data_IF_375231065668
#
_entry.id   IF_375231065668
#
_cell.length_a   1.000
_cell.length_b   1.000
_cell.length_c   1.000
_cell.angle_alpha   90.00
_cell.angle_beta   90.00
_cell.angle_gamma   90.00
#
_symmetry.space_group_name_H-M   'P 1'
#
loop_
_entity.id
_entity.type
_entity.pdbx_description
1 polymer ?
#
# COMPACT_ATOMS: atom_id res chain seq x y z
N UNK A 1 -16.42 -8.59 -5.31
CA UNK A 1 -17.38 -9.21 -5.80
C UNK A 1 -16.74 -10.64 -6.02
N UNK A 2 -16.95 -11.70 -4.95
CA UNK A 2 -16.26 -12.77 -4.42
C UNK A 2 -16.62 -13.65 -6.02
N UNK A 3 -17.30 -13.78 -6.73
CA UNK A 3 -17.25 -14.57 -7.67
C UNK A 3 -16.78 -14.20 -8.62
N UNK A 4 -17.20 -12.77 -9.07
CA UNK A 4 -16.52 -12.06 -10.28
C UNK A 4 -14.84 -11.90 -10.08
N UNK A 5 -14.93 -11.06 -9.40
CA UNK A 5 -13.33 -10.57 -8.92
C UNK A 5 -12.67 -11.53 -8.38
N UNK A 6 -12.26 -12.42 -8.16
CA UNK A 6 -11.68 -13.75 -7.14
C UNK A 6 -12.08 -15.29 -8.10
N UNK A 7 -13.24 -15.53 -8.67
CA UNK A 7 -13.68 -16.48 -8.77
C UNK A 7 -14.37 -17.53 -7.56
N UNK A 8 -14.55 -17.03 -6.56
CA UNK A 8 -14.71 -17.87 -5.41
C UNK A 8 -16.06 -17.82 -5.27
N UNK A 9 -16.62 -19.61 -5.46
CA UNK A 9 -18.05 -20.02 -5.41
C UNK A 9 -18.18 -20.66 -3.97
N UNK A 10 -17.14 -21.23 -3.23
CA UNK A 10 -17.46 -21.41 -1.66
C UNK A 10 -18.24 -20.43 -0.42
N UNK A 11 -18.02 -19.16 -1.03
CA UNK A 11 -18.64 -18.30 -0.37
C UNK A 11 -20.11 -18.06 -0.21
N UNK A 12 -20.85 -18.30 0.77
CA UNK A 12 -22.33 -18.01 1.25
C UNK A 12 -22.48 -16.64 1.04
N UNK A 13 -22.40 -16.01 2.27
CA UNK A 13 -22.77 -14.79 2.43
C UNK A 13 -21.27 -14.11 3.07
N UNK A 14 -21.23 -12.85 2.69
CA UNK A 14 -21.98 -12.16 1.95
C UNK A 14 -20.70 -12.08 0.59
N UNK A 15 -21.78 -11.25 -0.55
CA UNK A 15 -21.15 -11.89 -1.78
C UNK A 15 -20.23 -10.73 -2.03
N UNK A 16 -19.56 -10.30 -0.96
CA UNK A 16 -18.32 -9.06 -1.33
C UNK A 16 -18.09 -8.47 -0.24
N UNK A 17 -17.22 -7.33 0.32
CA UNK A 17 -16.62 -6.58 1.05
C UNK A 17 -16.03 -5.57 0.49
N UNK A 18 -15.82 -4.62 1.09
CA UNK A 18 -14.81 -3.49 0.99
C UNK A 18 -13.76 -3.90 1.53
N UNK A 19 -12.52 -3.85 0.60
CA UNK A 19 -11.32 -4.56 0.95
C UNK A 19 -10.38 -3.25 0.71
N UNK A 20 -11.15 -2.36 -0.02
CA UNK A 20 -9.96 -0.84 0.08
C UNK A 20 -8.43 -1.35 -0.40
N UNK A 21 -7.59 -0.11 -0.80
CA UNK A 21 -6.39 -0.70 -1.15
C UNK A 21 -5.77 0.51 -0.65
N UNK A 22 -4.30 0.31 -0.42
CA UNK A 22 -3.18 1.96 -0.15
C UNK A 22 -2.72 1.83 -1.86
N UNK A 23 -2.43 3.33 -1.80
CA UNK A 23 -2.27 4.23 -2.82
C UNK A 23 -1.16 5.22 -2.77
N UNK A 24 -0.59 5.28 -3.55
CA UNK A 24 0.31 7.07 -3.61
C UNK A 24 1.85 7.12 -3.12
N UNK A 25 2.37 8.48 -3.28
CA UNK A 25 3.59 8.58 -3.25
C UNK A 25 3.88 8.73 -1.70
N UNK A 26 5.09 7.98 -1.72
CA UNK A 26 5.98 8.50 0.00
C UNK A 26 6.76 9.17 -0.27
N UNK A 27 6.71 10.47 -0.17
CA UNK A 27 7.45 12.08 0.17
C UNK A 27 8.02 11.77 1.58
N UNK A 28 9.49 12.30 1.56
CA UNK A 28 10.33 12.92 2.95
C UNK A 28 9.02 13.18 3.91
N UNK A 29 9.21 13.16 5.03
CA UNK A 29 8.53 13.60 6.05
C UNK A 29 6.98 12.67 6.18
N UNK A 30 6.56 12.18 5.25
CA UNK A 30 4.96 11.62 5.24
C UNK A 30 5.11 10.24 5.88
N UNK A 31 4.17 9.83 6.97
CA UNK A 31 4.05 8.24 7.63
C UNK A 31 4.88 7.15 7.04
N UNK A 32 6.58 7.40 7.46
CA UNK A 32 7.58 6.54 7.60
C UNK A 32 7.69 5.80 8.99
N UNK A 33 6.88 4.86 8.30
CA UNK A 33 7.11 3.54 9.35
C UNK A 33 8.23 3.40 10.28
N UNK A 34 9.41 3.27 9.32
CA UNK A 34 10.37 2.92 10.17
C UNK A 34 11.99 4.22 9.88
N UNK A 35 12.93 3.99 10.66
CA UNK A 35 14.30 4.79 9.80
C UNK A 35 14.97 4.93 8.68
N UNK A 36 14.82 3.19 8.03
CA UNK A 36 15.16 2.79 6.83
C UNK A 36 13.81 3.71 5.67
N UNK A 37 12.92 3.52 5.71
CA UNK A 37 11.65 4.37 5.19
C UNK A 37 12.37 5.63 5.16
N UNK A 38 12.05 6.35 6.03
CA UNK A 38 12.92 8.07 6.66
C UNK A 38 14.03 8.32 5.61
N UNK A 39 14.78 8.01 5.54
CA UNK A 39 16.38 7.64 4.64
C UNK A 39 16.24 7.37 3.63
N UNK A 40 15.16 6.25 3.05
CA UNK A 40 15.10 6.23 1.72
C UNK A 40 14.14 7.01 1.20
N UNK A 41 13.28 7.92 1.99
CA UNK A 41 12.57 8.57 0.92
C UNK A 41 13.10 10.05 0.87
N UNK A 42 14.03 10.32 2.17
CA UNK A 42 14.99 11.65 1.94
C UNK A 42 15.92 11.14 0.69
N UNK A 43 16.53 10.22 0.43
CA UNK A 43 17.38 9.68 -1.24
C UNK A 43 16.62 10.04 -2.26
N UNK A 44 15.52 9.25 -2.22
CA UNK A 44 14.23 9.97 -3.34
C UNK A 44 13.99 11.23 -3.51
N UNK A 45 14.45 12.21 -2.64
CA UNK A 45 13.88 13.67 -2.47
C UNK A 45 15.09 13.99 -3.31
N UNK A 46 16.38 13.36 -2.76
CA UNK A 46 17.25 14.17 -3.27
C UNK A 46 17.99 14.20 -4.67
N UNK A 47 17.31 12.75 -4.62
CA UNK A 47 17.33 11.58 -6.32
C UNK A 47 16.02 11.10 -7.30
N UNK A 48 15.39 12.29 -7.53
CA UNK A 48 14.08 11.72 -8.18
C UNK A 48 13.84 11.13 -8.89
N UNK A 49 14.93 10.65 -10.07
CA UNK A 49 15.45 9.64 -10.95
C UNK A 49 15.26 8.22 -10.56
N UNK A 50 16.36 8.31 -8.80
CA UNK A 50 16.56 6.61 -8.20
C UNK A 50 15.08 6.18 -8.09
N UNK A 51 15.12 4.54 -8.58
CA UNK A 51 13.85 3.69 -7.93
C UNK A 51 13.59 3.65 -7.04
N UNK A 52 14.62 4.27 -6.36
CA UNK A 52 14.71 3.40 -4.33
C UNK A 52 13.84 4.36 -3.80
N UNK A 53 12.70 3.83 -3.86
CA UNK A 53 11.41 4.69 -2.37
C UNK A 53 10.44 3.73 -2.25
N UNK A 54 10.18 4.38 -0.55
CA UNK A 54 9.27 3.66 -0.07
C UNK A 54 7.88 3.20 -0.59
N UNK A 55 7.70 2.67 -0.55
CA UNK A 55 5.76 2.04 -1.17
C UNK A 55 4.58 2.29 0.37
N UNK A 56 3.57 2.75 -0.41
CA UNK A 56 2.22 2.43 0.12
C UNK A 56 1.58 1.25 0.92
N UNK A 57 1.48 1.22 1.96
CA UNK A 57 1.26 -0.13 2.36
C UNK A 57 0.15 -0.19 3.61
N UNK A 58 -0.40 -0.99 4.19
CA UNK A 58 -1.38 -0.86 5.08
C UNK A 58 -1.01 -1.23 6.26
N UNK A 59 -1.19 -0.10 7.43
CA UNK A 59 -0.93 -0.73 8.69
C UNK A 59 -1.63 -1.32 9.65
N UNK A 60 -2.60 -0.84 9.55
CA UNK A 60 -3.69 -2.16 10.29
C UNK A 60 -4.91 -2.28 9.40
N UNK A 61 -4.99 -3.53 9.61
CA UNK A 61 -6.52 -4.15 8.97
C UNK A 61 -7.46 -4.91 9.95
N UNK A 62 -8.78 -5.11 9.42
CA UNK A 62 -9.89 -5.24 10.52
C UNK A 62 -10.22 -6.61 9.77
#
# INVERSE_FOLDING_TARGET
DFRKDLGWKWIHEPAGYHANYCMGSCTYIWNADNKYSQILALYKHHNPGASAQPCCVPQALE
#
